data_IF_509220327800
#
_entry.id   IF_509220327800
#
_cell.length_a   1.000
_cell.length_b   1.000
_cell.length_c   1.000
_cell.angle_alpha   90.00
_cell.angle_beta   90.00
_cell.angle_gamma   90.00
#
_symmetry.space_group_name_H-M   'P 1'
#
loop_
_entity.id
_entity.type
_entity.pdbx_description
1 polymer ?
#
# COMPACT_ATOMS: atom_id res chain seq x y z
N UNK A 1 -26.97 18.54 -10.76
CA UNK A 1 -27.89 17.43 -9.72
C UNK A 1 -27.16 16.91 -8.85
N UNK A 2 -27.84 17.72 -7.59
CA UNK A 2 -27.29 17.60 -5.87
C UNK A 2 -27.39 16.37 -5.55
N UNK A 3 -26.40 15.81 -5.71
CA UNK A 3 -25.68 13.99 -4.93
C UNK A 3 -25.87 14.14 -3.43
N UNK A 4 -26.84 14.88 -2.99
CA UNK A 4 -26.69 14.56 -0.83
C UNK A 4 -27.21 12.83 -1.04
N UNK A 5 -26.69 12.67 0.18
CA UNK A 5 -26.88 11.43 0.63
C UNK A 5 -25.89 10.12 0.39
N UNK A 6 -26.45 8.97 1.02
CA UNK A 6 -25.56 7.57 1.08
C UNK A 6 -25.06 7.25 -0.61
N UNK A 7 -26.03 7.71 -1.53
CA UNK A 7 -25.59 7.33 -2.90
C UNK A 7 -24.18 8.15 -4.03
N UNK A 8 -24.25 9.77 -2.99
CA UNK A 8 -23.18 10.25 -3.31
C UNK A 8 -22.02 9.81 -3.10
N UNK A 9 -22.03 9.94 -1.31
CA UNK A 9 -20.93 8.97 -1.16
C UNK A 9 -20.05 7.45 -1.82
N UNK A 10 -21.36 6.91 -1.46
CA UNK A 10 -20.79 5.77 -2.44
C UNK A 10 -20.92 5.59 -4.25
N UNK A 11 -21.03 6.81 -4.84
CA UNK A 11 -20.07 7.37 -6.06
C UNK A 11 -18.97 7.76 -5.63
N UNK A 12 -18.48 8.10 -4.84
CA UNK A 12 -17.26 9.10 -4.48
C UNK A 12 -16.50 7.74 -4.43
N UNK A 13 -17.22 6.63 -3.54
CA UNK A 13 -16.30 5.39 -3.46
C UNK A 13 -16.07 4.50 -4.27
N UNK A 14 -16.99 4.65 -5.19
CA UNK A 14 -16.83 3.86 -6.44
C UNK A 14 -15.75 3.75 -7.61
N UNK A 15 -15.35 5.72 -7.29
CA UNK A 15 -14.90 6.01 -8.08
C UNK A 15 -13.35 6.39 -7.84
N UNK A 16 -13.34 6.74 -6.52
CA UNK A 16 -11.98 6.18 -5.83
C UNK A 16 -11.49 5.39 -5.72
N UNK A 17 -12.00 4.11 -5.91
CA UNK A 17 -11.96 2.79 -5.90
C UNK A 17 -11.68 1.94 -5.17
N UNK A 18 -12.12 3.16 -3.63
CA UNK A 18 -12.29 1.90 -2.24
C UNK A 18 -13.31 1.01 -1.89
N UNK A 19 -14.63 0.67 -2.92
CA UNK A 19 -15.09 -0.09 -2.94
C UNK A 19 -14.52 -1.19 -3.98
N UNK A 20 -13.87 -0.96 -5.06
CA UNK A 20 -12.94 -2.11 -5.79
C UNK A 20 -11.82 -2.92 -5.00
N UNK A 21 -11.96 -2.49 -3.67
CA UNK A 21 -10.88 -3.36 -2.67
C UNK A 21 -11.35 -4.81 -2.28
N UNK A 22 -11.53 -5.28 -3.04
CA UNK A 22 -11.26 -6.51 -2.89
C UNK A 22 -10.51 -7.29 -2.56
N UNK A 23 -10.20 -7.51 -1.44
CA UNK A 23 -8.72 -7.58 -0.41
C UNK A 23 -7.45 -8.43 -1.56
N UNK A 24 -6.77 -8.11 -2.00
CA UNK A 24 -6.02 -8.50 -3.00
C UNK A 24 -4.88 -8.94 -2.11
N UNK A 25 -5.08 -9.99 -1.74
CA UNK A 25 -3.96 -10.55 -0.53
C UNK A 25 -2.34 -10.20 -1.53
N UNK A 26 -1.97 -8.95 -1.42
CA UNK A 26 -0.81 -9.01 -1.73
C UNK A 26 0.17 -10.62 -1.53
N UNK A 27 0.17 -11.37 -2.51
CA UNK A 27 0.95 -12.85 -2.80
C UNK A 27 2.48 -12.10 -2.70
N UNK A 28 2.40 -11.75 -1.39
CA UNK A 28 4.11 -11.84 -1.44
C UNK A 28 4.84 -13.18 -1.21
N UNK A 29 4.35 -14.10 -2.13
CA UNK A 29 4.95 -15.36 -2.28
C UNK A 29 6.52 -15.44 -3.46
N UNK A 30 6.87 -16.94 -3.33
CA UNK A 30 7.62 -17.08 -4.72
C UNK A 30 6.99 -17.26 -5.63
N UNK A 31 7.87 -16.74 -6.96
CA UNK A 31 7.25 -17.27 -8.44
C UNK A 31 6.55 -18.72 -8.09
N UNK A 32 6.85 -19.66 -7.51
CA UNK A 32 6.72 -20.63 -7.63
C UNK A 32 4.81 -21.15 -6.60
N UNK A 33 3.93 -20.61 -6.05
CA UNK A 33 3.23 -20.00 -4.99
C UNK A 33 1.68 -19.76 -5.75
N UNK A 34 1.89 -19.01 -7.27
CA UNK A 34 0.82 -18.97 -8.37
C UNK A 34 0.64 -20.86 -8.97
N UNK A 35 1.12 -21.54 -8.28
CA UNK A 35 0.76 -22.92 -8.84
C UNK A 35 -0.56 -23.30 -7.93
N UNK A 36 -1.56 -23.79 -8.91
CA UNK A 36 -2.78 -23.91 -8.82
C UNK A 36 -2.83 -25.58 -8.17
N UNK A 37 -2.41 -26.19 -6.83
CA UNK A 37 -2.45 -27.39 -6.82
C UNK A 37 -4.05 -27.49 -7.28
N UNK A 38 -4.62 -28.77 -8.16
CA UNK A 38 -5.53 -29.13 -8.21
C UNK A 38 -6.47 -30.01 -7.17
N UNK A 39 -6.71 -29.13 -5.66
CA UNK A 39 -7.73 -29.84 -5.04
C UNK A 39 -9.27 -30.51 -5.67
N UNK A 40 -9.58 -30.00 -6.96
CA UNK A 40 -10.76 -30.42 -7.40
C UNK A 40 -10.35 -31.97 -8.06
N UNK A 41 -9.14 -32.44 -8.11
CA UNK A 41 -8.91 -33.85 -8.60
C UNK A 41 -8.96 -34.88 -7.43
N UNK A 42 -9.08 -34.27 -5.78
CA UNK A 42 -9.46 -35.12 -5.03
C UNK A 42 -10.95 -35.08 -3.88
N UNK A 43 -11.67 -34.02 -4.64
CA UNK A 43 -13.09 -34.08 -3.86
C UNK A 43 -14.07 -35.22 -4.84
N UNK A 44 -14.99 -36.11 -4.35
CA UNK A 44 -15.69 -36.88 -4.85
C UNK A 44 -16.89 -36.25 -4.97
N UNK A 45 -17.39 -36.65 -6.21
CA UNK A 45 -18.66 -36.01 -7.18
C UNK A 45 -20.04 -35.43 -6.11
N UNK A 46 -20.14 -35.63 -5.38
CA UNK A 46 -20.80 -35.68 -3.70
C UNK A 46 -20.82 -34.32 -3.28
N UNK A 47 -19.72 -34.06 -2.93
CA UNK A 47 -19.07 -32.48 -1.96
C UNK A 47 -18.87 -31.57 -3.41
N UNK A 48 -18.44 -31.91 -4.52
CA UNK A 48 -19.27 -31.28 -5.83
C UNK A 48 -19.87 -30.35 -5.61
N UNK A 49 -20.82 -31.27 -5.98
CA UNK A 49 -22.58 -31.02 -6.00
C UNK A 49 -22.77 -29.88 -4.92
N UNK A 50 -22.67 -30.09 -3.45
CA UNK A 50 -23.14 -29.55 -2.14
C UNK A 50 -22.35 -28.36 -2.33
N UNK A 51 -20.98 -28.33 -2.61
CA UNK A 51 -20.42 -27.30 -2.86
C UNK A 51 -20.59 -25.99 -4.13
N UNK A 52 -20.91 -26.91 -5.16
CA UNK A 52 -21.61 -25.83 -6.11
C UNK A 52 -23.09 -25.25 -6.29
N UNK A 53 -24.01 -26.46 -4.96
CA UNK A 53 -25.17 -25.76 -4.60
C UNK A 53 -24.91 -24.59 -3.53
N UNK A 54 -23.82 -24.10 -3.63
CA UNK A 54 -23.73 -23.23 -1.86
C UNK A 54 -24.14 -23.52 -0.72
N UNK A 55 -24.30 -24.83 -0.96
CA UNK A 55 -24.78 -25.56 0.62
C UNK A 55 -23.57 -25.33 2.03
N UNK A 56 -22.25 -24.85 1.86
CA UNK A 56 -20.92 -25.20 2.49
C UNK A 56 -20.05 -23.77 1.76
N UNK A 57 -20.77 -22.62 2.06
CA UNK A 57 -19.67 -21.55 2.50
C UNK A 57 -18.76 -21.62 3.44
N UNK A 58 -17.28 -22.55 3.34
CA UNK A 58 -16.24 -22.33 4.24
C UNK A 58 -15.27 -21.10 4.07
N UNK A 59 -15.23 -19.98 4.51
CA UNK A 59 -14.20 -19.14 4.72
C UNK A 59 -12.62 -19.11 5.37
N UNK A 60 -11.86 -19.11 5.14
CA UNK A 60 -10.95 -19.56 6.39
C UNK A 60 -10.29 -18.51 6.26
N UNK A 61 -9.80 -17.88 7.82
CA UNK A 61 -9.35 -16.64 7.64
C UNK A 61 -8.27 -17.23 9.28
N UNK A 62 -7.41 -16.50 8.78
CA UNK A 62 -6.22 -16.12 9.92
C UNK A 62 -5.93 -14.72 10.65
N UNK A 63 -6.06 -14.75 11.39
CA UNK A 63 -6.20 -13.42 12.57
C UNK A 63 -4.98 -13.67 13.39
N UNK A 64 -4.17 -12.22 13.38
CA UNK A 64 -3.28 -12.27 14.70
C UNK A 64 -3.98 -11.48 16.27
N UNK A 65 -3.06 -11.62 17.18
CA UNK A 65 -4.02 -10.60 18.33
C UNK A 65 -4.50 -9.55 18.52
N UNK A 66 -3.92 -8.59 17.05
CA UNK A 66 -4.47 -7.29 16.93
C UNK A 66 -5.50 -7.56 15.82
N UNK A 67 -6.44 -8.94 15.79
CA UNK A 67 -7.17 -9.08 14.78
C UNK A 67 -7.13 -8.74 13.36
N UNK A 68 -5.92 -8.30 13.36
CA UNK A 68 -5.18 -8.07 11.38
C UNK A 68 -5.76 -9.33 10.50
N UNK A 69 -6.09 -9.55 9.50
CA UNK A 69 -5.93 -10.58 8.45
C UNK A 69 -4.80 -10.96 8.37
N UNK A 70 -4.27 -11.96 8.66
CA UNK A 70 -2.84 -12.72 7.87
C UNK A 70 -2.63 -12.90 6.87
N UNK A 71 -1.70 -12.81 5.88
CA UNK A 71 -1.19 -13.21 4.62
C UNK A 71 -1.16 -15.15 4.54
N UNK A 72 -1.03 -15.99 4.14
CA UNK A 72 -1.25 -16.77 3.92
C UNK A 72 -0.02 -17.27 4.38
N UNK A 73 1.22 -16.63 4.08
CA UNK A 73 2.80 -17.04 4.28
C UNK A 73 2.83 -16.29 6.02
N UNK A 74 1.95 -15.40 6.51
CA UNK A 74 2.26 -15.03 7.85
C UNK A 74 1.58 -16.54 8.71
N UNK A 75 0.16 -16.41 8.63
CA UNK A 75 -0.56 -17.97 8.89
C UNK A 75 0.58 -18.99 8.85
N UNK A 76 0.78 -19.38 7.32
CA UNK A 76 1.97 -21.03 7.67
C UNK A 76 2.82 -20.58 8.74
N UNK A 77 3.48 -19.01 8.51
CA UNK A 77 4.68 -19.12 10.08
C UNK A 77 4.20 -19.26 11.19
N UNK A 78 3.48 -18.63 11.45
CA UNK A 78 2.64 -18.98 12.90
C UNK A 78 2.09 -20.27 13.28
N UNK A 79 1.27 -21.12 12.24
CA UNK A 79 1.24 -22.63 12.68
C UNK A 79 2.67 -22.79 12.63
N UNK A 80 3.85 -23.08 11.88
CA UNK A 80 4.92 -24.01 11.94
C UNK A 80 5.48 -23.24 13.26
N UNK A 81 5.93 -22.28 13.99
CA UNK A 81 6.40 -21.95 15.14
C UNK A 81 5.28 -22.58 16.11
N UNK A 82 4.27 -22.55 16.16
CA UNK A 82 3.21 -23.25 17.33
C UNK A 82 3.53 -24.74 16.83
N UNK A 83 3.87 -25.18 16.02
CA UNK A 83 3.79 -26.89 15.63
C UNK A 83 5.38 -27.59 16.28
N UNK A 84 6.46 -26.31 15.92
CA UNK A 84 7.62 -26.91 15.87
C UNK A 84 8.11 -25.97 17.51
N UNK A 85 7.12 -25.40 18.22
CA UNK A 85 7.80 -24.78 19.29
C UNK A 85 9.25 -23.93 19.37
N UNK A 86 9.87 -23.28 17.79
CA UNK A 86 10.89 -22.26 17.56
C UNK A 86 10.03 -21.42 17.03
N UNK A 87 10.12 -20.24 18.21
CA UNK A 87 9.75 -19.01 17.12
C UNK A 87 10.93 -18.67 16.79
N UNK A 88 10.49 -17.29 15.66
CA UNK A 88 11.89 -15.68 15.37
C UNK A 88 12.45 -15.67 16.50
N UNK A 89 13.74 -15.37 16.08
CA UNK A 89 14.72 -14.81 17.07
C UNK A 89 14.32 -12.79 17.57
N UNK A 90 14.77 -12.67 18.36
CA UNK A 90 14.23 -11.59 18.54
C UNK A 90 14.81 -10.28 17.81
N UNK A 91 15.53 -10.26 17.21
CA UNK A 91 16.18 -9.64 15.98
C UNK A 91 15.06 -9.25 14.72
N UNK A 92 14.38 -10.54 14.59
CA UNK A 92 13.97 -10.81 13.10
C UNK A 92 11.94 -10.14 13.72
N UNK A 93 11.71 -10.26 15.26
CA UNK A 93 10.17 -9.34 15.66
C UNK A 93 10.70 -8.16 15.82
N UNK A 94 11.67 -7.59 15.90
CA UNK A 94 11.90 -6.62 16.38
C UNK A 94 11.50 -5.62 14.87
N UNK A 95 12.18 -5.88 14.06
CA UNK A 95 11.87 -5.64 12.08
C UNK A 95 10.66 -5.90 11.98
N UNK A 96 9.72 -7.08 12.31
CA UNK A 96 8.79 -7.28 12.39
C UNK A 96 7.53 -5.98 12.65
N UNK A 97 7.56 -5.54 14.14
CA UNK A 97 7.41 -4.38 14.70
C UNK A 97 6.88 -3.53 14.29
N UNK A 98 8.41 -3.05 13.81
CA UNK A 98 8.43 -1.83 13.17
C UNK A 98 7.87 -1.46 11.70
N UNK A 99 7.90 -2.58 10.98
CA UNK A 99 7.21 -2.66 9.20
C UNK A 99 6.00 -2.80 9.54
N UNK A 100 4.91 -3.17 10.86
CA UNK A 100 3.66 -3.57 11.44
C UNK A 100 3.40 -2.12 11.97
N UNK A 101 4.41 -1.39 12.62
CA UNK A 101 4.12 -0.14 12.91
C UNK A 101 3.89 1.10 11.84
N UNK A 102 4.88 0.95 11.19
CA UNK A 102 4.91 1.80 9.55
C UNK A 102 3.90 1.61 9.00
N UNK A 103 3.36 0.46 8.25
CA UNK A 103 2.22 0.10 8.09
C UNK A 103 1.05 0.80 8.39
N UNK A 104 1.14 1.00 9.65
CA UNK A 104 -0.34 1.60 10.35
C UNK A 104 -0.30 3.12 10.87
N UNK A 105 0.85 3.36 10.52
CA UNK A 105 1.30 4.98 10.37
C UNK A 105 1.26 5.30 8.93
N UNK A 106 1.26 4.94 7.92
CA UNK A 106 1.25 5.34 6.85
C UNK A 106 -0.69 5.09 5.93
N UNK A 107 -1.28 3.71 6.63
CA UNK A 107 -2.39 4.18 6.86
C UNK A 107 -3.54 4.83 7.39
N UNK A 108 -2.98 5.74 8.89
CA UNK A 108 -3.41 6.66 9.08
C UNK A 108 -3.43 8.12 8.73
N UNK A 109 -1.85 7.91 8.24
CA UNK A 109 -1.49 9.48 7.23
C UNK A 109 -1.80 9.77 5.84
N UNK A 110 -2.15 8.46 5.40
CA UNK A 110 -2.97 8.76 4.07
C UNK A 110 -3.53 9.74 3.60
N UNK A 111 -4.31 10.30 4.78
CA UNK A 111 -5.48 11.54 4.60
C UNK A 111 -4.46 13.05 4.62
N UNK A 112 -3.11 12.93 5.16
CA UNK A 112 -2.36 14.02 5.65
C UNK A 112 -1.64 14.61 4.49
N UNK A 113 -1.24 13.74 4.01
CA UNK A 113 0.01 14.10 2.89
C UNK A 113 -0.81 15.26 1.55
N UNK A 114 -2.11 14.93 1.21
CA UNK A 114 -2.75 15.19 0.08
C UNK A 114 -2.52 17.37 0.03
N UNK A 115 -2.75 17.65 1.53
CA UNK A 115 -2.87 19.01 1.79
C UNK A 115 -1.37 19.79 1.03
N UNK A 116 -0.06 18.73 1.63
CA UNK A 116 1.09 19.04 1.29
C UNK A 116 1.20 19.38 -0.37
N UNK A 117 0.88 17.68 -0.67
CA UNK A 117 0.85 18.00 -2.30
C UNK A 117 0.44 18.64 -3.36
N UNK A 118 -1.08 19.43 -2.99
CA UNK A 118 -1.55 20.20 -3.27
C UNK A 118 -0.80 22.15 -2.97
N UNK A 119 -0.39 21.98 -2.01
CA UNK A 119 0.94 23.23 -1.96
C UNK A 119 2.24 23.15 -2.59
N UNK A 120 2.50 21.85 -2.85
CA UNK A 120 3.75 22.01 -3.89
C UNK A 120 2.79 22.35 -5.61
N UNK A 121 1.90 21.66 -5.52
CA UNK A 121 1.65 21.60 -7.21
C UNK A 121 1.55 23.08 -6.98
N UNK A 122 0.67 23.52 -6.59
CA UNK A 122 0.41 25.55 -6.64
C UNK A 122 1.34 25.85 -6.31
N UNK A 123 2.91 25.76 -5.88
CA UNK A 123 4.48 26.29 -5.79
C UNK A 123 5.06 26.33 -7.43
N UNK A 124 4.55 25.10 -7.88
CA UNK A 124 5.05 24.84 -9.17
C UNK A 124 4.43 25.51 -10.28
N UNK A 125 2.82 25.73 -10.03
CA UNK A 125 2.27 26.36 -11.25
C UNK A 125 2.51 28.03 -10.93
N UNK A 126 2.78 28.52 -9.58
CA UNK A 126 3.26 29.91 -9.71
C UNK A 126 4.25 30.19 -9.90
N UNK A 127 5.80 29.62 -9.75
CA UNK A 127 6.83 29.41 -10.30
C UNK A 127 7.32 29.31 -11.48
N UNK A 128 6.16 28.50 -12.33
CA UNK A 128 6.19 28.09 -13.69
C UNK A 128 7.20 26.89 -13.75
N UNK A 129 7.69 26.68 -12.76
CA UNK A 129 9.27 25.19 -12.40
C UNK A 129 8.90 24.23 -12.51
N UNK A 130 9.02 23.15 -13.29
CA UNK A 130 8.88 21.85 -12.70
C UNK A 130 9.58 20.74 -11.63
N UNK A 131 10.49 21.67 -11.20
CA UNK A 131 11.31 21.22 -9.46
C UNK A 131 10.75 22.37 -8.67
N UNK A 132 9.97 21.79 -7.60
CA UNK A 132 10.73 22.59 -6.02
C UNK A 132 11.69 22.07 -5.43
N UNK A 133 12.89 23.04 -5.16
CA UNK A 133 13.92 22.94 -4.55
C UNK A 133 13.55 22.76 -2.92
N UNK A 134 13.79 22.06 -1.93
CA UNK A 134 13.25 21.35 -0.50
C UNK A 134 14.48 21.78 0.31
N UNK A 135 14.56 23.19 0.44
CA UNK A 135 15.85 23.49 1.60
C UNK A 135 15.76 23.08 2.87
N UNK A 136 16.45 22.00 3.23
CA UNK A 136 16.42 21.48 4.13
C UNK A 136 15.99 22.25 5.80
N UNK A 137 15.73 23.16 5.72
CA UNK A 137 15.23 24.24 6.80
C UNK A 137 13.81 24.79 7.09
N UNK A 138 12.77 24.54 7.75
CA UNK A 138 11.65 25.29 7.67
C UNK A 138 11.05 26.00 7.17
N UNK A 139 10.23 25.93 6.10
CA UNK A 139 9.44 26.75 5.44
C UNK A 139 9.37 28.69 5.83
N UNK A 140 10.18 28.94 4.96
CA UNK A 140 10.73 30.30 4.05
C UNK A 140 11.49 30.62 3.70
N UNK A 141 11.75 30.63 2.02
CA UNK A 141 12.30 31.33 1.99
C UNK A 141 11.80 31.24 -0.02
N UNK A 142 11.19 32.28 -0.43
CA UNK A 142 10.87 32.55 -1.33
C UNK A 142 12.13 33.87 -1.33
N UNK A 143 13.35 33.00 -2.64
CA UNK A 143 14.27 33.50 -3.04
C UNK A 143 14.45 33.53 -4.44
N UNK A 144 13.88 35.01 -5.13
CA UNK A 144 13.86 35.14 -6.22
C UNK A 144 15.61 35.22 -6.46
N UNK A 145 15.91 34.68 -7.62
CA UNK A 145 17.49 34.87 -8.60
C UNK A 145 17.74 36.08 -9.21
N UNK A 146 18.09 36.67 -9.00
CA UNK A 146 18.38 37.92 -9.90
C UNK A 146 19.28 37.63 -11.02
N UNK A 147 18.64 37.30 -11.96
CA UNK A 147 19.77 37.14 -13.46
C UNK A 147 20.63 38.24 -13.71
N UNK A 148 21.61 38.02 -13.24
CA UNK A 148 22.80 39.26 -14.05
C UNK A 148 23.74 38.56 -14.77
N UNK A 149 23.93 38.62 -15.89
CA UNK A 149 24.71 38.63 -17.19
C UNK A 149 25.75 37.62 -17.14
N UNK A 150 26.03 36.81 -17.35
CA UNK A 150 27.44 35.73 -17.49
C UNK A 150 27.38 36.15 -18.98
N UNK A 151 28.61 37.04 -19.36
CA UNK A 151 29.37 37.28 -20.69
C UNK A 151 30.60 36.04 -20.56
N UNK A 152 30.13 35.48 -21.88
CA UNK A 152 31.16 34.12 -21.91
C UNK A 152 32.23 34.82 -22.37
N UNK A 153 33.76 34.59 -21.63
CA UNK A 153 35.60 34.99 -22.44
C UNK A 153 35.37 33.73 -23.43
N UNK A 154 35.36 33.41 -24.49
CA UNK A 154 36.22 32.55 -25.71
C UNK A 154 37.22 32.16 -24.97
N UNK A 155 38.41 31.41 -24.64
CA UNK A 155 39.29 30.74 -24.73
C UNK A 155 40.21 30.20 -25.91
N UNK A 156 41.06 31.28 -26.82
CA UNK A 156 41.37 30.59 -27.85
C UNK A 156 42.65 29.69 -27.47
N UNK A 157 42.21 28.57 -28.41
CA UNK A 157 43.39 27.43 -28.13
C UNK A 157 44.85 27.93 -28.91
N UNK A 158 45.98 27.62 -28.20
CA UNK A 158 47.24 27.35 -28.77
C UNK A 158 47.60 26.19 -28.28
#
# INVERSE_FOLDING_TARGET
>A
LVRQGMAATLSILKNTGDLKMREVEKRSGRARDARNFPWEKVLDDQEKKDIAAGKKEIKIEYRDEFGRELTRKEAFRQLSYRFHGHGPGKKKEDKRLKILAEERLMESSQRHDLASLDALKKTQEATKQHYVTLSGSGIASVAIPNAESFSGKKRSKS
#
